data_IF_109577719403
#
_entry.id   IF_109577719403
#
_cell.length_a   1.000
_cell.length_b   1.000
_cell.length_c   1.000
_cell.angle_alpha   90.00
_cell.angle_beta   90.00
_cell.angle_gamma   90.00
#
_symmetry.space_group_name_H-M   'P 1'
#
loop_
_entity.id
_entity.type
_entity.pdbx_description
1 polymer ?
#
# COMPACT_ATOMS: atom_id res chain seq x y z
N UNK A 1 -0.41 17.31 14.06
CA UNK A 1 -0.52 15.92 14.00
C UNK A 1 0.70 15.53 15.16
N UNK A 2 -0.08 15.07 16.80
CA UNK A 2 0.73 14.89 17.50
C UNK A 2 2.37 14.48 17.00
N UNK A 3 3.50 14.35 17.89
CA UNK A 3 4.74 14.14 17.66
C UNK A 3 4.94 12.62 17.60
N UNK A 4 4.11 12.14 18.80
CA UNK A 4 3.52 10.54 18.91
C UNK A 4 3.42 9.71 18.05
N UNK A 5 1.88 10.78 17.32
CA UNK A 5 1.40 10.25 16.24
C UNK A 5 1.60 9.87 14.88
N UNK A 6 2.65 11.03 14.82
CA UNK A 6 3.35 11.12 13.55
C UNK A 6 4.63 9.71 13.81
N UNK A 7 4.99 9.69 14.72
CA UNK A 7 6.24 8.38 14.68
C UNK A 7 5.17 6.90 14.54
N UNK A 8 4.60 7.15 15.30
CA UNK A 8 3.31 5.61 15.08
C UNK A 8 2.62 5.54 13.63
N UNK A 9 2.70 6.73 12.96
CA UNK A 9 2.33 6.11 11.09
C UNK A 9 3.69 5.66 10.59
N UNK A 10 4.32 6.89 11.09
CA UNK A 10 5.93 6.28 10.24
C UNK A 10 6.21 4.81 10.40
N UNK A 11 6.44 4.43 12.04
CA UNK A 11 6.68 2.73 12.00
C UNK A 11 5.83 2.12 11.01
N UNK A 12 4.62 2.50 11.47
CA UNK A 12 3.24 1.43 10.27
C UNK A 12 3.64 1.47 9.01
N UNK A 13 3.86 2.62 8.93
CA UNK A 13 4.13 2.55 6.97
C UNK A 13 5.14 2.05 6.25
N UNK A 14 6.38 1.82 7.19
CA UNK A 14 7.52 1.35 7.08
C UNK A 14 7.03 0.09 6.89
N UNK A 15 6.55 -0.38 8.25
CA UNK A 15 6.37 -2.25 8.42
C UNK A 15 5.66 -2.08 6.91
N UNK A 16 4.77 -1.51 6.42
CA UNK A 16 4.10 -1.96 5.07
C UNK A 16 4.62 -1.69 3.61
N UNK A 17 5.89 -0.64 3.44
CA UNK A 17 6.77 -0.76 2.57
C UNK A 17 7.92 -2.23 2.97
N UNK A 18 8.21 -2.32 4.33
CA UNK A 18 8.82 -3.84 3.94
C UNK A 18 8.31 -4.84 3.68
N UNK A 19 7.15 -5.21 3.47
CA UNK A 19 6.23 -6.29 3.27
C UNK A 19 6.55 -6.11 1.75
N UNK A 20 6.63 -5.08 0.84
CA UNK A 20 6.58 -4.78 -0.45
C UNK A 20 7.79 -5.01 -0.91
N UNK A 21 9.30 -5.27 -0.11
CA UNK A 21 10.50 -5.38 -0.74
C UNK A 21 10.72 -6.14 -1.62
N UNK A 22 9.74 -7.96 -1.59
CA UNK A 22 10.20 -8.83 -2.28
C UNK A 22 9.84 -8.18 -3.57
N UNK A 23 8.53 -7.70 -4.20
CA UNK A 23 8.61 -7.33 -5.57
C UNK A 23 9.22 -5.82 -5.90
N UNK A 24 9.74 -5.10 -4.97
CA UNK A 24 10.90 -4.30 -5.05
C UNK A 24 12.41 -4.36 -5.67
N UNK A 25 12.50 -5.76 -5.37
CA UNK A 25 13.72 -6.82 -5.41
C UNK A 25 13.66 -7.33 -6.84
N UNK A 26 12.40 -7.28 -7.32
CA UNK A 26 12.10 -8.00 -8.53
C UNK A 26 11.91 -7.09 -10.18
N UNK A 27 11.09 -5.87 -9.49
CA UNK A 27 11.16 -5.04 -10.35
C UNK A 27 12.39 -4.11 -10.45
N UNK A 28 12.24 -3.24 -11.68
CA UNK A 28 13.75 -2.27 -11.94
C UNK A 28 13.57 -1.52 -11.16
N UNK A 29 12.98 -1.68 -9.70
CA UNK A 29 12.92 -0.42 -8.60
C UNK A 29 14.08 -0.33 -8.01
N UNK A 30 15.16 -0.76 -8.16
CA UNK A 30 16.43 -0.53 -7.31
C UNK A 30 16.69 0.83 -6.31
N UNK A 31 16.53 0.94 -5.40
CA UNK A 31 16.82 1.79 -4.61
C UNK A 31 15.12 3.01 -4.16
N UNK A 32 14.36 2.08 -4.81
CA UNK A 32 12.57 2.83 -4.35
C UNK A 32 12.54 3.03 -2.97
N UNK A 33 13.11 1.34 -2.55
CA UNK A 33 12.90 0.91 -1.06
C UNK A 33 13.63 2.35 -0.37
N UNK A 34 14.86 2.32 -0.89
CA UNK A 34 16.10 2.96 0.24
C UNK A 34 15.95 4.92 0.69
N UNK A 35 15.23 5.56 -1.17
CA UNK A 35 15.29 6.33 -1.37
C UNK A 35 13.92 6.74 -0.50
N UNK A 36 12.72 5.94 -0.33
CA UNK A 36 11.76 6.17 0.43
C UNK A 36 12.18 5.87 1.99
N UNK A 37 12.92 5.60 2.35
CA UNK A 37 13.49 5.33 4.28
C UNK A 37 14.33 6.71 4.18
N UNK A 38 15.16 7.20 3.28
CA UNK A 38 15.95 8.18 3.36
C UNK A 38 14.90 9.45 3.31
N UNK A 39 14.02 9.49 3.27
CA UNK A 39 13.24 10.85 3.02
C UNK A 39 12.64 11.03 4.43
N UNK A 40 12.42 9.39 5.74
CA UNK A 40 11.87 10.05 7.06
C UNK A 40 13.22 9.61 7.46
N UNK A 41 13.99 9.80 6.96
CA UNK A 41 15.90 9.72 8.19
C UNK A 41 15.83 8.06 8.53
N UNK A 42 15.72 7.10 7.98
CA UNK A 42 15.96 5.78 8.34
C UNK A 42 16.51 5.02 7.55
N UNK A 43 17.42 4.39 7.91
CA UNK A 43 18.35 3.14 7.19
C UNK A 43 17.51 1.67 7.34
N UNK A 44 18.00 1.16 6.55
CA UNK A 44 17.32 -0.44 6.51
C UNK A 44 17.32 -0.86 7.46
N UNK A 45 18.49 -1.22 8.22
CA UNK A 45 18.71 -2.13 9.61
C UNK A 45 17.67 -0.88 10.52
N UNK A 46 17.53 -0.18 10.33
CA UNK A 46 16.16 0.29 11.33
C UNK A 46 14.51 0.04 10.77
N UNK A 47 14.49 0.14 9.43
CA UNK A 47 13.35 -0.27 9.13
C UNK A 47 13.13 -1.42 9.13
N UNK A 48 14.27 -2.59 9.91
CA UNK A 48 13.61 -4.58 9.81
C UNK A 48 13.62 -4.37 11.13
N UNK A 49 14.46 -3.71 12.14
CA UNK A 49 13.79 -3.51 13.54
C UNK A 49 12.27 -2.86 13.69
N UNK A 50 11.98 -2.20 13.18
CA UNK A 50 10.75 -1.37 12.81
C UNK A 50 9.37 -2.46 12.66
N UNK A 51 9.75 -2.95 11.15
CA UNK A 51 9.28 -4.37 10.59
C UNK A 51 8.59 -5.07 11.42
N UNK A 52 9.96 -5.95 12.52
CA UNK A 52 9.56 -7.04 13.43
C UNK A 52 8.76 -7.20 14.46
N UNK A 53 9.14 -5.42 14.80
CA UNK A 53 8.01 -5.02 16.13
C UNK A 53 6.88 -4.71 15.89
N UNK A 54 6.41 -4.19 14.74
CA UNK A 54 4.99 -3.90 14.21
C UNK A 54 4.12 -5.45 13.64
N UNK A 55 5.04 -5.98 12.95
CA UNK A 55 4.66 -7.85 12.48
C UNK A 55 4.11 -8.81 13.87
N UNK A 56 5.05 -8.30 14.80
CA UNK A 56 4.77 -8.87 16.09
C UNK A 56 3.73 -8.47 16.76
N UNK A 57 3.42 -7.05 16.89
CA UNK A 57 1.91 -6.83 17.26
C UNK A 57 0.74 -6.51 16.88
N UNK A 58 1.03 -6.72 14.97
CA UNK A 58 -0.47 -7.06 14.25
C UNK A 58 -0.13 -8.86 14.35
N UNK A 59 0.73 -9.27 15.08
CA UNK A 59 0.55 -11.48 14.65
C UNK A 59 -0.95 -12.10 14.86
N UNK A 60 -1.77 -11.31 15.76
CA UNK A 60 -2.79 -12.29 16.29
C UNK A 60 -4.52 -11.05 15.17
N UNK A 61 -4.62 -12.23 14.35
CA UNK A 61 -5.31 -11.86 13.23
C UNK A 61 -7.00 -11.61 14.04
N UNK A 62 -7.11 -12.39 14.89
CA UNK A 62 -8.75 -11.80 15.48
C UNK A 62 -8.47 -10.33 16.12
N UNK A 63 -7.37 -10.24 16.17
CA UNK A 63 -7.42 -8.84 17.35
C UNK A 63 -6.69 -8.03 16.16
N UNK A 64 -6.47 -7.95 15.30
CA UNK A 64 -5.39 -6.92 14.02
C UNK A 64 -5.81 -5.98 14.02
N UNK A 65 -6.95 -5.71 13.97
CA UNK A 65 -7.81 -4.43 13.92
C UNK A 65 -7.81 -3.08 15.11
N UNK A 66 -7.97 -3.96 16.26
CA UNK A 66 -7.57 -3.76 17.67
C UNK A 66 -6.18 -3.09 17.55
N UNK A 67 -5.80 -4.19 17.89
CA UNK A 67 -3.98 -3.68 17.52
C UNK A 67 -3.30 -2.49 16.65
N UNK A 68 -4.44 -2.24 15.48
CA UNK A 68 -3.64 -1.13 14.36
C UNK A 68 -4.49 -0.05 15.18
N UNK A 69 -5.46 -0.31 15.96
CA UNK A 69 -5.93 1.22 16.49
C UNK A 69 -5.32 1.33 17.64
N UNK A 70 -4.73 0.91 18.82
CA UNK A 70 -3.73 0.98 19.71
C UNK A 70 -2.57 2.05 18.97
N UNK A 71 -1.91 1.04 17.88
CA UNK A 71 -0.68 1.22 17.36
C UNK A 71 -0.82 3.20 16.79
N UNK A 72 -1.94 3.03 15.94
CA UNK A 72 -1.98 4.74 15.71
C UNK A 72 -2.81 5.41 16.15
N UNK A 73 -2.95 5.39 17.85
CA UNK A 73 -3.66 5.65 19.12
C UNK A 73 -4.59 6.39 18.93
N UNK A 74 -5.68 5.40 17.94
CA UNK A 74 -6.85 5.65 18.23
C UNK A 74 -7.57 5.44 19.31
N UNK A 75 -8.22 6.45 20.33
CA UNK A 75 -8.88 6.16 21.87
C UNK A 75 -10.32 5.50 21.48
N UNK A 76 -10.67 6.05 20.27
CA UNK A 76 -12.18 5.13 20.11
C UNK A 76 -12.57 3.58 19.85
N UNK A 77 -12.96 3.27 21.31
CA UNK A 77 -12.67 1.67 20.97
C UNK A 77 -14.10 1.20 19.94
N UNK A 78 -14.83 1.89 19.63
CA UNK A 78 -15.74 1.53 18.74
C UNK A 78 -15.72 1.96 17.70
N UNK A 79 -14.79 2.74 17.27
CA UNK A 79 -13.76 2.88 15.55
C UNK A 79 -14.68 1.47 14.79
N UNK A 80 -15.13 1.01 13.96
CA UNK A 80 -15.05 0.74 12.44
C UNK A 80 -14.46 1.03 11.47
N UNK A 81 -13.34 1.97 11.58
CA UNK A 81 -12.69 2.72 10.55
C UNK A 81 -11.25 3.50 11.01
N UNK A 82 -9.94 3.46 10.20
CA UNK A 82 -9.01 4.28 10.74
C UNK A 82 -8.35 4.69 9.18
N UNK A 83 -8.52 5.83 9.77
CA UNK A 83 -8.06 6.83 8.93
C UNK A 83 -7.06 7.93 8.92
N UNK A 84 -5.69 8.22 7.45
CA UNK A 84 -4.83 8.74 8.32
C UNK A 84 -3.78 9.75 6.86
N UNK A 85 -3.56 10.13 6.96
CA UNK A 85 -2.64 11.05 5.68
C UNK A 85 -1.38 10.60 5.74
N UNK A 86 -0.82 9.86 4.53
CA UNK A 86 0.59 9.25 4.33
C UNK A 86 1.65 10.07 4.68
N UNK A 87 2.29 9.38 5.35
CA UNK A 87 3.88 10.48 4.96
C UNK A 87 4.88 9.90 4.25
N UNK A 88 4.78 8.62 4.13
CA UNK A 88 5.76 7.47 3.20
C UNK A 88 5.65 7.98 1.67
N UNK A 89 4.06 8.42 1.15
CA UNK A 89 3.81 8.41 0.42
C UNK A 89 2.76 9.33 0.13
N UNK A 90 2.83 10.99 -0.22
CA UNK A 90 1.86 12.22 0.37
C UNK A 90 1.54 12.34 -0.80
N UNK A 91 0.02 12.70 -0.56
CA UNK A 91 -0.96 12.45 -1.51
C UNK A 91 -2.00 11.51 -0.95
N UNK A 92 -1.68 10.37 -0.64
CA UNK A 92 -2.45 9.18 -0.48
C UNK A 92 -3.03 9.31 0.97
N UNK A 93 -3.76 8.85 1.34
CA UNK A 93 -4.61 8.65 2.41
C UNK A 93 -4.59 6.96 3.31
N UNK A 94 -4.05 6.78 3.99
CA UNK A 94 -4.75 5.28 4.58
C UNK A 94 -5.88 4.50 4.86
N UNK A 95 -6.38 3.87 4.51
CA UNK A 95 -7.94 3.96 4.95
C UNK A 95 -8.10 2.39 5.38
N UNK A 96 -8.51 2.04 6.63
CA UNK A 96 -8.44 0.34 7.35
C UNK A 96 -10.05 0.75 8.01
N UNK A 97 -10.98 -0.51 7.74
CA UNK A 97 -12.36 -1.21 7.76
C UNK A 97 -12.67 -2.19 8.25
N UNK A 98 -13.31 -2.29 9.66
CA UNK A 98 -13.12 -3.45 10.70
C UNK A 98 -14.92 -4.27 9.55
N UNK A 99 -15.08 -5.32 9.45
CA UNK A 99 -16.44 -5.92 9.01
C UNK A 99 -17.40 -5.86 11.01
N UNK A 100 -18.26 -6.75 10.43
CA UNK A 100 -19.77 -6.53 10.87
C UNK A 100 -18.76 -7.41 12.56
N UNK A 101 -18.31 -7.83 12.70
CA UNK A 101 -17.37 -9.24 13.78
C UNK A 101 -16.39 -7.94 14.46
N UNK A 102 -16.22 -7.02 13.55
CA UNK A 102 -14.86 -6.24 14.10
C UNK A 102 -13.76 -6.56 14.33
N UNK A 103 -13.74 -7.32 12.90
CA UNK A 103 -12.00 -8.22 12.05
C UNK A 103 -12.05 -6.72 11.00
N UNK A 104 -10.60 -6.84 10.70
CA UNK A 104 -10.14 -6.63 9.47
C UNK A 104 -10.64 -6.84 8.34
N UNK A 105 -11.51 -6.42 7.65
CA UNK A 105 -11.82 -6.50 6.10
C UNK A 105 -10.80 -5.81 5.06
N UNK A 106 -11.01 -4.85 5.31
CA UNK A 106 -10.00 -3.72 4.35
C UNK A 106 -8.92 -2.85 4.72
N UNK A 107 -7.80 -2.68 4.14
CA UNK A 107 -6.55 -1.16 4.23
C UNK A 107 -6.01 -1.67 3.34
N UNK A 108 -5.72 0.01 2.94
CA UNK A 108 -5.19 0.18 1.70
C UNK A 108 -4.55 1.41 1.56
N UNK A 109 -4.04 2.14 0.75
CA UNK A 109 -3.93 3.42 0.08
C UNK A 109 -4.90 3.83 -0.83
N UNK A 110 -5.36 5.11 -0.67
CA UNK A 110 -6.09 5.97 -2.02
C UNK A 110 -5.89 7.70 -2.15
N UNK A 111 -5.58 7.71 -3.44
CA UNK A 111 -5.46 9.24 -3.92
C UNK A 111 -6.03 9.87 -3.08
N UNK A 112 -5.64 11.03 -2.12
CA UNK A 112 -6.66 12.45 -1.52
C UNK A 112 -6.98 13.19 -2.91
N UNK A 113 -5.53 13.84 -3.76
CA UNK A 113 -6.03 14.87 -4.78
C UNK A 113 -6.17 13.82 -6.39
N UNK A 114 -7.38 14.00 -6.43
CA UNK A 114 -7.46 13.23 -8.03
C UNK A 114 -6.96 13.57 -9.23
N UNK A 115 -5.60 13.18 -9.65
CA UNK A 115 -4.81 14.19 -10.22
C UNK A 115 -4.62 13.27 -11.37
N UNK A 116 -5.11 14.17 -12.72
CA UNK A 116 -4.85 13.43 -14.06
C UNK A 116 -3.29 12.73 -14.51
N UNK A 117 -3.08 11.50 -14.65
CA UNK A 117 -2.39 10.78 -15.01
C UNK A 117 -1.28 11.44 -16.21
N UNK A 118 -0.21 11.80 -16.33
CA UNK A 118 -0.23 12.59 -17.44
C UNK A 118 0.86 11.66 -18.62
N UNK A 119 1.04 10.43 -18.31
CA UNK A 119 1.81 9.85 -18.85
C UNK A 119 1.37 9.18 -20.33
N UNK A 120 2.28 8.36 -21.28
CA UNK A 120 1.24 8.09 -22.70
C UNK A 120 1.77 6.74 -22.88
N UNK A 121 2.20 6.36 -21.74
CA UNK A 121 2.06 4.38 -21.70
C UNK A 121 1.59 3.96 -20.19
N UNK A 122 1.04 2.61 -20.19
CA UNK A 122 0.97 2.39 -18.55
C UNK A 122 2.38 1.80 -17.87
N UNK A 123 2.52 1.38 -18.49
CA UNK A 123 4.53 1.16 -18.57
C UNK A 123 5.19 2.66 -17.82
N UNK A 124 5.11 3.86 -18.61
CA UNK A 124 5.61 4.51 -18.02
C UNK A 124 5.42 5.10 -16.30
N UNK A 125 4.52 4.57 -15.90
CA UNK A 125 4.15 4.97 -14.48
C UNK A 125 5.53 4.60 -13.88
N UNK A 126 5.43 5.51 -12.81
CA UNK A 126 6.70 5.42 -11.28
C UNK A 126 5.43 4.29 -9.89
N UNK A 127 6.28 3.90 -9.78
CA UNK A 127 5.63 2.92 -8.68
C UNK A 127 5.08 4.09 -7.49
N UNK A 128 3.91 3.53 -6.99
CA UNK A 128 2.94 4.58 -6.23
C UNK A 128 3.01 5.68 -6.54
N UNK A 129 2.55 6.33 -8.10
CA UNK A 129 2.05 7.48 -8.54
C UNK A 129 0.58 7.79 -8.85
N UNK A 130 0.27 6.33 -8.35
CA UNK A 130 -1.40 6.89 -8.72
C UNK A 130 -1.56 5.36 -7.76
N UNK A 131 -3.53 5.08 -7.46
CA UNK A 131 -4.28 3.77 -7.26
C UNK A 131 -5.18 3.54 -8.38
N UNK A 132 -6.03 2.66 -8.29
CA UNK A 132 -6.64 1.85 -9.21
C UNK A 132 -8.01 2.59 -9.39
N UNK A 133 -8.28 4.07 -9.45
CA UNK A 133 -9.39 4.70 -9.75
C UNK A 133 -8.51 5.69 -10.82
N UNK A 134 -7.59 6.06 -10.65
CA UNK A 134 -7.16 6.96 -11.29
C UNK A 134 -6.00 6.47 -12.83
N UNK A 135 -5.99 5.26 -12.60
CA UNK A 135 -4.75 4.46 -13.65
C UNK A 135 -6.35 3.81 -14.47
N UNK A 136 -7.10 3.16 -13.72
CA UNK A 136 -8.35 2.93 -15.02
C UNK A 136 -9.43 4.74 -15.73
N UNK A 137 -9.42 5.09 -14.95
CA UNK A 137 -9.59 6.44 -15.96
C UNK A 137 -8.55 6.76 -16.80
N UNK A 138 -7.01 6.56 -16.87
CA UNK A 138 -6.46 7.08 -18.06
C UNK A 138 -6.39 5.88 -19.10
N UNK A 139 -6.30 4.76 -18.29
CA UNK A 139 -5.65 3.31 -19.37
C UNK A 139 -7.36 2.55 -19.52
N UNK A 140 -8.07 3.05 -19.17
CA UNK A 140 -9.62 2.01 -19.36
C UNK A 140 -9.49 1.17 -18.26
N UNK A 141 -10.62 0.54 -18.00
CA UNK A 141 -11.33 -0.17 -17.09
C UNK A 141 -10.74 -1.54 -16.84
N UNK A 142 -10.13 -1.83 -15.60
CA UNK A 142 -9.49 -3.32 -15.60
C UNK A 142 -9.89 -3.92 -14.76
N UNK A 143 -9.99 -5.34 -14.92
CA UNK A 143 -10.22 -6.15 -13.96
C UNK A 143 -9.34 -6.60 -13.27
N UNK A 144 -10.06 -6.87 -11.89
CA UNK A 144 -9.13 -7.47 -10.72
C UNK A 144 -9.22 -9.51 -11.16
N UNK A 145 -7.94 -9.33 -11.62
CA UNK A 145 -7.89 -11.12 -11.78
C UNK A 145 -6.61 -11.61 -10.28
N UNK A 146 -5.97 -10.99 -9.60
CA UNK A 146 -5.78 -11.32 -8.51
C UNK A 146 -6.02 -10.54 -7.29
N UNK A 147 -6.38 -10.85 -5.73
CA UNK A 147 -6.37 -10.70 -5.02
C UNK A 147 -6.05 -12.02 -3.92
N UNK A 148 -5.11 -11.18 -3.16
CA UNK A 148 -4.11 -11.40 -2.23
C UNK A 148 -4.51 -10.92 -0.91
N UNK A 149 -4.56 -11.92 0.47
CA UNK A 149 -5.00 -11.68 1.93
C UNK A 149 -4.05 -9.95 2.48
N UNK A 150 -4.96 -9.20 3.08
CA UNK A 150 -3.97 -8.27 3.78
C UNK A 150 -2.74 -8.54 4.12
N UNK A 151 -2.42 -9.69 4.89
CA UNK A 151 -1.55 -10.41 5.34
C UNK A 151 -0.52 -11.78 5.09
N UNK A 152 -0.82 -11.93 3.53
CA UNK A 152 0.00 -12.85 2.89
C UNK A 152 1.42 -13.12 3.32
N UNK A 153 1.79 -14.15 3.30
CA UNK A 153 3.40 -14.13 3.79
C UNK A 153 4.11 -13.67 2.71
N UNK A 154 3.82 -13.75 1.31
CA UNK A 154 4.87 -13.49 0.49
C UNK A 154 4.26 -11.97 -0.01
N UNK A 155 3.08 -11.33 -0.26
CA UNK A 155 2.40 -10.88 -1.06
C UNK A 155 1.32 -9.51 -0.20
N UNK A 156 1.63 -9.33 0.56
CA UNK A 156 0.44 -9.15 1.39
C UNK A 156 -0.48 -8.13 0.81
N UNK A 157 -1.52 -7.64 0.73
CA UNK A 157 -2.63 -6.80 -0.25
C UNK A 157 -2.07 -6.25 -1.66
N UNK A 158 -2.18 -7.19 -1.89
CA UNK A 158 -1.66 -7.19 -3.83
C UNK A 158 -3.24 -7.41 -4.42
N UNK A 159 -3.07 -6.93 -5.55
CA UNK A 159 -4.14 -6.95 -6.56
C UNK A 159 -3.36 -6.48 -7.90
N UNK A 160 -3.70 -8.04 -8.54
CA UNK A 160 -3.50 -7.61 -9.97
C UNK A 160 -4.86 -7.72 -10.85
N UNK A 161 -4.59 -7.21 -12.10
CA UNK A 161 -5.24 -6.37 -12.75
C UNK A 161 -5.06 -6.58 -14.34
N UNK A 162 -6.20 -7.37 -14.98
CA UNK A 162 -6.00 -7.02 -16.72
C UNK A 162 -6.72 -5.96 -17.55
N UNK A 163 -5.68 -5.49 -18.40
CA UNK A 163 -6.77 -4.69 -18.92
C UNK A 163 -6.14 -4.31 -20.36
N UNK A 164 -7.17 -3.97 -21.69
CA UNK A 164 -7.16 -3.91 -22.83
C UNK A 164 -6.60 -2.23 -23.51
N UNK A 165 -5.32 -2.11 -23.44
CA UNK A 165 -4.70 -0.58 -23.94
C UNK A 165 -3.93 -0.39 -24.77
N UNK A 166 -4.87 0.20 -26.52
CA UNK A 166 -4.50 0.63 -27.47
C UNK A 166 -4.52 -1.41 -28.55
N UNK A 167 -5.18 -1.91 -27.95
CA UNK A 167 -5.96 -3.48 -28.27
C UNK A 167 -4.55 -4.27 -28.13
N UNK A 168 -4.14 -4.38 -27.09
CA UNK A 168 -2.95 -4.96 -26.64
C UNK A 168 -3.42 -5.80 -25.40
N UNK A 169 -3.23 -6.72 -24.25
CA UNK A 169 -3.45 -7.45 -22.79
C UNK A 169 -2.34 -6.72 -22.35
N UNK A 170 -2.68 -5.62 -21.18
CA UNK A 170 -1.77 -5.59 -20.21
C UNK A 170 -2.21 -5.98 -19.22
N UNK A 171 -1.42 -6.02 -17.85
CA UNK A 171 -1.45 -6.84 -16.64
C UNK A 171 -0.86 -5.03 -15.47
N UNK A 172 -1.40 -4.99 -14.64
CA UNK A 172 -1.09 -4.26 -13.77
C UNK A 172 -1.06 -4.65 -11.96
N UNK A 173 0.02 -4.33 -11.31
CA UNK A 173 0.22 -5.04 -10.39
C UNK A 173 -0.15 -3.82 -9.32
N UNK A 174 -0.58 -3.82 -8.04
CA UNK A 174 -0.45 -2.58 -6.48
C UNK A 174 -0.75 -3.78 -5.16
N UNK A 175 -0.03 -2.99 -4.43
CA UNK A 175 0.29 -3.02 -3.43
C UNK A 175 0.00 -2.10 -2.46
N UNK A 176 -1.40 -2.99 -1.03
CA UNK A 176 -2.02 -2.19 -0.23
C UNK A 176 -2.86 -0.78 -1.10
N UNK A 177 -3.42 -1.11 -2.49
CA UNK A 177 -3.96 0.03 -2.96
C UNK A 177 -2.92 0.80 -4.10
N UNK A 178 -1.55 1.26 -4.16
CA UNK A 178 -0.86 1.70 -4.12
C UNK A 178 -0.20 1.25 -5.57
N UNK A 179 0.01 1.56 -7.35
CA UNK A 179 0.73 0.91 -7.84
C UNK A 179 1.49 0.37 -8.10
N UNK A 180 2.01 -0.61 -8.39
CA UNK A 180 3.73 -1.26 -8.61
C UNK A 180 4.20 -0.87 -9.82
N UNK A 181 3.62 -1.74 -10.93
CA UNK A 181 4.22 -1.77 -12.08
C UNK A 181 3.02 -2.07 -13.43
N UNK A 182 2.88 -2.04 -14.21
CA UNK A 182 2.22 -2.28 -15.18
C UNK A 182 3.10 -3.34 -16.41
N UNK A 183 2.96 -4.11 -17.15
CA UNK A 183 3.65 -4.82 -18.51
C UNK A 183 2.73 -5.12 -18.84
N UNK A 184 2.49 -5.61 -20.54
CA UNK A 184 2.49 -6.17 -21.86
C UNK A 184 2.47 -7.73 -21.25
N UNK A 185 1.15 -7.89 -21.35
CA UNK A 185 0.87 -9.35 -21.38
C UNK A 185 1.56 -10.56 -22.71
N UNK A 186 2.26 -10.89 -22.32
CA UNK A 186 3.42 -12.33 -22.96
C UNK A 186 2.35 -13.53 -23.03
N UNK A 187 1.48 -13.99 -24.16
CA UNK A 187 1.28 -15.51 -24.38
C UNK A 187 2.08 -16.20 -24.56
#
# INVERSE_FOLDING_TARGET
>A
MDVTLYAAVVDFEVYLLMTMKPRLSLADTKGLLDAKLAKVGLSLDSAVRIHDRVAEALSEEISRFRYMKTLLGVLDEDATSLKYNSVLWPGFEFNAHADANGLLESAGYTHTEHTPLDVESPTQLAAWSCDILEFDERFGPSIRRENRPLFDDILPAYEGYEFLWKGDRYGAGFLWGLFLSSSMVWE
#
